data_IF_742077052012
#
_entry.id   IF_742077052012
#
_cell.length_a   1.000
_cell.length_b   1.000
_cell.length_c   1.000
_cell.angle_alpha   90.00
_cell.angle_beta   90.00
_cell.angle_gamma   90.00
#
_symmetry.space_group_name_H-M   'P 1'
#
loop_
_entity.id
_entity.type
_entity.pdbx_description
1 polymer ?
#
# COMPACT_ATOMS: atom_id res chain seq x y z
N UNK A 1 51.60 -19.13 -32.06
CA UNK A 1 51.19 -18.42 -32.79
C UNK A 1 51.12 -17.39 -31.89
N UNK A 2 51.67 -16.47 -31.81
CA UNK A 2 51.56 -15.03 -31.42
C UNK A 2 50.96 -13.87 -32.34
N UNK A 3 50.06 -13.47 -32.00
CA UNK A 3 49.64 -11.98 -33.38
C UNK A 3 50.17 -10.96 -32.73
N UNK A 4 50.32 -10.33 -34.03
CA UNK A 4 51.05 -9.11 -34.05
C UNK A 4 49.95 -7.48 -33.59
N UNK A 5 50.27 -7.46 -32.41
CA UNK A 5 49.44 -6.57 -31.80
C UNK A 5 49.81 -5.44 -32.46
N UNK A 6 48.93 -4.31 -33.08
CA UNK A 6 49.41 -3.04 -33.70
C UNK A 6 49.04 -1.66 -32.96
N UNK A 7 49.79 -1.03 -32.59
CA UNK A 7 49.67 0.00 -31.46
C UNK A 7 49.04 1.19 -31.84
N UNK A 8 47.78 1.58 -31.69
CA UNK A 8 46.95 2.57 -31.94
C UNK A 8 47.70 3.23 -31.10
N UNK A 9 47.75 4.57 -32.15
CA UNK A 9 47.98 6.07 -31.68
C UNK A 9 47.12 7.16 -31.17
N UNK A 10 47.01 8.01 -30.36
CA UNK A 10 46.55 8.62 -29.32
C UNK A 10 45.72 10.04 -30.25
N UNK A 11 46.12 10.02 -31.62
CA UNK A 11 45.74 11.18 -32.29
C UNK A 11 45.13 11.00 -33.64
N UNK A 12 43.64 10.76 -33.38
CA UNK A 12 42.61 11.16 -34.25
C UNK A 12 41.70 12.32 -33.15
N UNK A 13 42.38 13.31 -32.27
CA UNK A 13 41.52 14.08 -32.03
C UNK A 13 41.07 15.40 -33.14
N UNK A 14 39.92 14.84 -33.74
CA UNK A 14 39.24 16.00 -34.31
C UNK A 14 38.86 16.60 -33.12
N UNK A 15 38.85 18.13 -33.11
CA UNK A 15 38.72 19.22 -32.00
C UNK A 15 36.93 19.05 -31.81
N UNK A 16 36.60 18.56 -30.61
CA UNK A 16 35.64 19.26 -29.42
C UNK A 16 35.91 18.41 -28.52
N UNK A 17 36.51 19.32 -27.49
CA UNK A 17 36.96 19.39 -25.66
C UNK A 17 35.28 18.85 -25.29
N UNK A 18 35.21 17.73 -24.22
CA UNK A 18 33.94 18.13 -23.22
C UNK A 18 33.14 17.08 -23.34
N UNK A 19 33.12 16.27 -23.32
CA UNK A 19 31.94 15.18 -23.37
C UNK A 19 32.78 14.05 -23.15
N UNK A 20 33.25 13.33 -21.83
CA UNK A 20 33.67 11.63 -21.87
C UNK A 20 32.28 11.17 -22.50
N UNK A 21 32.59 9.71 -23.11
CA UNK A 21 31.85 9.04 -23.83
C UNK A 21 32.73 7.51 -25.11
N UNK A 22 31.86 6.94 -25.34
CA UNK A 22 32.17 5.97 -26.42
C UNK A 22 31.38 6.40 -27.64
N UNK A 23 31.83 6.27 -28.81
CA UNK A 23 31.33 6.68 -30.62
C UNK A 23 31.06 5.46 -30.75
N UNK A 24 29.54 5.17 -31.01
CA UNK A 24 29.35 3.91 -32.00
C UNK A 24 28.67 4.30 -33.23
N UNK A 25 28.92 3.83 -34.16
CA UNK A 25 28.67 4.06 -35.46
C UNK A 25 27.29 3.64 -35.50
N UNK A 26 26.43 4.44 -36.48
CA UNK A 26 25.19 4.05 -36.93
C UNK A 26 24.83 2.77 -37.19
N UNK A 27 25.79 1.88 -38.28
CA UNK A 27 25.91 0.51 -38.67
C UNK A 27 25.89 -0.20 -37.31
N UNK A 28 26.67 -0.25 -36.35
CA UNK A 28 27.44 -0.97 -35.19
C UNK A 28 25.84 -0.70 -34.28
N UNK A 29 25.08 0.31 -34.22
CA UNK A 29 24.35 0.37 -33.58
C UNK A 29 23.22 -0.34 -33.55
N UNK A 30 22.60 -0.18 -35.16
CA UNK A 30 21.63 -0.99 -36.09
C UNK A 30 22.16 -2.28 -35.39
N UNK A 31 23.23 -3.00 -36.24
CA UNK A 31 23.23 -4.41 -35.65
C UNK A 31 23.24 -5.30 -34.54
N UNK A 32 23.54 -4.38 -33.87
CA UNK A 32 23.64 -4.37 -32.12
C UNK A 32 21.83 -4.64 -31.75
N UNK A 33 21.25 -3.76 -32.45
CA UNK A 33 19.81 -4.00 -31.54
C UNK A 33 19.83 -2.98 -30.74
N UNK A 34 20.21 -1.75 -30.52
CA UNK A 34 20.30 -0.58 -29.61
C UNK A 34 19.12 -0.28 -29.80
N UNK A 35 18.49 -0.01 -28.53
CA UNK A 35 17.39 0.31 -28.34
C UNK A 35 17.49 1.54 -27.18
N UNK A 36 16.94 2.90 -27.28
CA UNK A 36 16.91 3.91 -26.34
C UNK A 36 15.75 3.96 -25.93
N UNK A 37 15.72 4.16 -24.60
CA UNK A 37 14.25 4.71 -23.77
C UNK A 37 14.85 5.99 -22.81
N UNK A 38 13.15 6.60 -23.09
CA UNK A 38 13.40 8.30 -22.32
C UNK A 38 13.31 7.78 -20.82
N UNK A 39 14.22 8.63 -19.79
CA UNK A 39 13.37 8.62 -18.37
C UNK A 39 12.47 9.61 -18.16
N UNK A 40 11.78 9.21 -17.80
CA UNK A 40 10.31 9.80 -17.57
C UNK A 40 9.85 10.17 -16.36
N UNK A 41 8.94 10.85 -15.78
CA UNK A 41 8.26 10.77 -14.72
C UNK A 41 7.27 9.98 -14.77
N UNK A 42 7.13 9.47 -14.11
CA UNK A 42 5.27 8.07 -14.25
C UNK A 42 5.04 8.17 -12.92
N UNK A 43 3.87 6.96 -12.73
CA UNK A 43 3.33 6.42 -11.58
C UNK A 43 3.65 5.39 -11.32
N UNK A 44 4.39 4.89 -10.31
CA UNK A 44 4.89 3.47 -9.90
C UNK A 44 3.83 2.80 -8.52
N UNK A 45 3.26 1.79 -8.85
CA UNK A 45 2.76 1.24 -8.22
C UNK A 45 3.23 0.04 -7.42
N UNK A 46 3.40 0.31 -6.08
CA UNK A 46 4.11 -0.63 -4.85
C UNK A 46 3.25 -1.70 -5.05
N UNK A 47 3.47 -2.78 -6.00
CA UNK A 47 3.04 -4.26 -5.86
C UNK A 47 3.55 -4.92 -5.04
N UNK A 48 2.79 -5.01 -3.59
CA UNK A 48 3.29 -5.85 -2.76
C UNK A 48 2.36 -7.35 -3.03
N UNK A 49 3.26 -8.37 -2.81
CA UNK A 49 2.96 -9.62 -3.33
C UNK A 49 3.16 -10.71 -2.27
N UNK A 50 2.30 -11.41 -1.67
CA UNK A 50 2.15 -12.15 -0.51
C UNK A 50 1.55 -13.97 -1.08
N UNK A 51 2.07 -14.51 -0.07
CA UNK A 51 1.45 -16.06 -0.31
C UNK A 51 0.60 -16.03 0.99
N UNK A 52 -0.97 -16.92 0.88
CA UNK A 52 -1.68 -16.91 1.77
C UNK A 52 -2.29 -18.91 1.33
N UNK A 53 -3.44 -18.41 3.25
CA UNK A 53 -4.09 -19.62 3.09
C UNK A 53 -5.62 -19.22 3.39
N UNK A 54 -6.19 -19.98 2.92
CA UNK A 54 -7.56 -19.37 2.96
C UNK A 54 -8.27 -20.76 4.45
N UNK A 55 -9.15 -20.02 4.98
CA UNK A 55 -9.26 -20.49 6.83
C UNK A 55 -10.47 -20.39 6.71
N UNK A 56 -11.61 -20.94 7.65
CA UNK A 56 -12.42 -20.26 8.07
C UNK A 56 -12.37 -19.10 8.21
N UNK A 57 -13.68 -18.78 8.53
CA UNK A 57 -14.78 -17.48 9.68
C UNK A 57 -14.51 -18.03 10.27
N UNK A 58 -13.70 -17.39 11.71
CA UNK A 58 -13.62 -18.04 13.34
C UNK A 58 -14.86 -16.91 14.02
N UNK A 59 -15.19 -16.00 13.28
CA UNK A 59 -16.35 -15.17 13.63
C UNK A 59 -17.82 -15.29 13.50
N UNK A 60 -17.89 -16.60 12.36
CA UNK A 60 -18.81 -17.27 11.86
C UNK A 60 -18.56 -18.45 12.50
N UNK A 61 -19.21 -18.93 13.48
CA UNK A 61 -19.21 -20.34 14.08
C UNK A 61 -20.13 -20.55 15.56
N UNK A 62 -21.03 -21.67 14.87
CA UNK A 62 -22.35 -21.58 15.95
C UNK A 62 -21.59 -23.40 16.39
N UNK A 63 -22.07 -23.05 17.82
CA UNK A 63 -21.67 -23.71 18.84
C UNK A 63 -22.96 -23.88 19.49
N UNK A 64 -23.57 -25.51 18.84
CA UNK A 64 -24.79 -26.37 19.32
C UNK A 64 -25.19 -26.99 20.48
N UNK A 65 -25.78 -26.54 21.27
CA UNK A 65 -25.79 -27.08 22.71
C UNK A 65 -26.95 -27.48 23.52
N UNK A 66 -27.41 -28.55 24.11
CA UNK A 66 -28.83 -28.74 24.95
C UNK A 66 -28.87 -28.01 25.82
N UNK A 67 -30.30 -27.43 25.65
CA UNK A 67 -30.51 -26.13 26.61
C UNK A 67 -31.24 -26.90 28.09
N UNK A 68 -31.25 -28.39 28.24
CA UNK A 68 -31.91 -29.19 28.83
C UNK A 68 -31.51 -30.29 28.90
N UNK A 69 -31.90 -31.20 29.91
CA UNK A 69 -31.26 -32.88 30.16
C UNK A 69 -32.31 -33.69 29.18
N UNK A 70 -31.86 -34.70 28.50
CA UNK A 70 -32.73 -35.07 27.66
C UNK A 70 -32.13 -36.48 27.22
N UNK A 71 -33.54 -37.27 26.36
CA UNK A 71 -32.63 -38.33 25.85
C UNK A 71 -32.83 -38.58 24.18
N UNK A 72 -31.73 -38.24 23.50
CA UNK A 72 -31.89 -38.42 21.76
C UNK A 72 -32.30 -39.69 21.42
N UNK A 73 -33.97 -39.69 20.73
CA UNK A 73 -34.06 -40.40 20.26
C UNK A 73 -34.04 -40.69 19.08
N UNK A 74 -33.42 -39.62 17.79
CA UNK A 74 -33.30 -39.50 16.40
C UNK A 74 -31.96 -38.73 16.26
N UNK A 75 -31.07 -39.37 16.08
CA UNK A 75 -29.79 -38.11 14.99
C UNK A 75 -30.24 -38.65 13.35
N UNK A 76 -30.02 -37.29 12.31
CA UNK A 76 -29.93 -37.30 11.35
C UNK A 76 -28.90 -37.68 10.46
N UNK A 77 -28.60 -37.94 9.62
CA UNK A 77 -27.50 -38.66 9.01
C UNK A 77 -26.75 -37.63 8.38
N UNK A 78 -25.65 -37.29 9.11
CA UNK A 78 -24.76 -35.97 8.74
C UNK A 78 -23.51 -36.24 9.78
N UNK A 79 -22.01 -35.98 9.32
CA UNK A 79 -20.94 -36.27 9.41
C UNK A 79 -19.97 -34.86 9.27
N UNK A 80 -19.50 -35.09 10.28
CA UNK A 80 -18.08 -34.00 10.24
C UNK A 80 -17.75 -34.18 8.67
N UNK A 81 -17.78 -32.88 8.20
CA UNK A 81 -17.34 -32.06 7.25
C UNK A 81 -18.33 -31.92 5.94
N UNK A 82 -20.01 -32.85 6.07
CA UNK A 82 -20.85 -32.16 5.46
C UNK A 82 -20.95 -30.93 5.58
N UNK A 83 -21.88 -29.64 4.14
CA UNK A 83 -22.31 -29.22 4.58
C UNK A 83 -23.70 -28.87 4.37
N UNK A 84 -24.48 -27.94 5.36
CA UNK A 84 -25.51 -27.96 6.00
C UNK A 84 -26.29 -26.48 5.48
N UNK A 85 -27.22 -26.38 5.12
CA UNK A 85 -28.26 -25.18 4.83
C UNK A 85 -28.57 -24.72 6.53
N UNK A 86 -28.78 -23.49 6.70
CA UNK A 86 -29.29 -22.89 8.03
C UNK A 86 -30.71 -23.73 8.82
N UNK A 87 -31.06 -24.10 9.85
CA UNK A 87 -32.01 -24.91 9.95
C UNK A 87 -32.10 -26.45 9.99
N UNK A 88 -30.94 -26.54 9.35
CA UNK A 88 -31.08 -28.32 8.75
C UNK A 88 -31.41 -28.61 10.40
N UNK A 89 -31.79 -29.99 10.64
CA UNK A 89 -31.92 -30.86 11.60
C UNK A 89 -30.65 -31.95 11.74
N UNK A 90 -30.35 -31.72 13.39
CA UNK A 90 -29.28 -32.55 13.68
C UNK A 90 -29.65 -33.83 14.52
N UNK A 91 -30.34 -33.59 15.61
CA UNK A 91 -30.80 -34.44 16.46
C UNK A 91 -32.62 -34.05 16.94
N UNK A 92 -33.43 -35.08 17.21
CA UNK A 92 -33.91 -34.58 17.94
C UNK A 92 -34.06 -35.76 19.70
N UNK A 93 -34.75 -34.67 20.36
CA UNK A 93 -34.18 -34.94 21.87
C UNK A 93 -35.71 -34.81 22.66
N UNK A 94 -36.07 -35.65 23.29
CA UNK A 94 -36.79 -35.62 24.36
C UNK A 94 -36.24 -35.33 25.82
N UNK A 95 -37.36 -34.44 26.20
CA UNK A 95 -36.90 -33.83 27.07
C UNK A 95 -37.99 -33.91 28.07
N UNK A 96 -37.95 -34.61 29.27
CA UNK A 96 -39.27 -34.84 30.22
C UNK A 96 -39.23 -33.77 31.01
N UNK A 97 -38.33 -33.43 31.89
CA UNK A 97 -38.70 -32.12 32.92
C UNK A 97 -39.57 -31.05 31.90
N UNK A 98 -39.43 -30.89 30.70
CA UNK A 98 -40.96 -30.15 30.17
C UNK A 98 -41.95 -30.52 30.36
N UNK A 99 -42.38 -31.37 30.32
CA UNK A 99 -43.70 -32.49 29.92
C UNK A 99 -44.82 -32.06 31.12
N UNK A 100 -44.40 -32.27 32.20
CA UNK A 100 -45.52 -31.33 33.43
C UNK A 100 -45.39 -29.47 33.63
N UNK A 101 -44.44 -29.31 32.87
CA UNK A 101 -44.71 -27.65 32.90
C UNK A 101 -45.74 -26.93 31.35
N UNK A 102 -45.31 -27.91 30.76
CA UNK A 102 -46.30 -27.69 29.50
C UNK A 102 -47.50 -28.11 29.86
N UNK A 103 -48.33 -29.32 30.65
CA UNK A 103 -49.48 -29.40 30.93
C UNK A 103 -49.81 -28.16 32.15
N UNK A 104 -49.12 -27.80 32.86
CA UNK A 104 -49.70 -26.90 33.80
C UNK A 104 -49.89 -25.46 32.85
N UNK A 105 -48.94 -24.86 32.08
CA UNK A 105 -49.62 -24.11 31.28
C UNK A 105 -50.77 -24.00 30.42
N UNK A 106 -51.02 -25.14 29.82
CA UNK A 106 -52.33 -25.67 29.28
C UNK A 106 -53.21 -25.46 29.92
N UNK A 107 -53.00 -26.10 31.52
CA UNK A 107 -54.20 -25.85 32.45
C UNK A 107 -54.96 -24.32 32.86
N UNK A 108 -53.58 -23.77 33.20
CA UNK A 108 -53.56 -21.92 33.71
C UNK A 108 -54.26 -21.78 32.03
N UNK A 109 -54.08 -21.82 30.92
CA UNK A 109 -54.34 -21.05 29.59
C UNK A 109 -56.27 -21.81 29.49
N UNK A 110 -56.58 -22.40 29.52
CA UNK A 110 -58.19 -23.14 29.38
C UNK A 110 -58.86 -22.15 31.00
N UNK A 111 -58.32 -21.65 31.75
CA UNK A 111 -58.88 -20.79 32.67
C UNK A 111 -59.30 -19.12 32.16
N UNK A 112 -58.84 -18.86 30.90
CA UNK A 112 -58.65 -17.42 30.80
C UNK A 112 -58.35 -16.38 30.86
N UNK A 113 -57.26 -16.87 32.44
CA UNK A 113 -56.72 -15.04 33.33
C UNK A 113 -55.36 -15.08 32.26
N UNK A 114 -55.50 -14.31 31.76
CA UNK A 114 -54.43 -13.62 30.92
C UNK A 114 -53.10 -13.47 31.74
N UNK A 115 -52.88 -12.71 33.44
CA UNK A 115 -51.83 -13.06 34.33
C UNK A 115 -51.11 -13.96 34.39
N UNK A 116 -51.80 -14.97 35.12
CA UNK A 116 -51.65 -16.38 35.19
C UNK A 116 -50.94 -17.16 33.71
N UNK A 117 -51.56 -16.88 32.80
CA UNK A 117 -51.31 -17.66 31.18
C UNK A 117 -49.62 -16.91 30.89
N UNK A 118 -49.47 -15.66 31.16
CA UNK A 118 -48.29 -15.14 31.25
C UNK A 118 -47.40 -15.29 31.97
N UNK A 119 -47.24 -15.84 33.43
CA UNK A 119 -46.34 -15.89 34.15
C UNK A 119 -46.39 -17.49 33.79
N UNK A 120 -46.94 -18.28 33.43
CA UNK A 120 -47.04 -19.71 33.08
C UNK A 120 -46.20 -19.91 31.89
N UNK A 121 -45.79 -18.88 31.03
CA UNK A 121 -45.13 -18.78 29.92
C UNK A 121 -43.89 -18.14 29.85
N UNK A 122 -43.73 -17.63 30.67
CA UNK A 122 -42.23 -16.69 31.34
C UNK A 122 -41.65 -17.76 32.21
N UNK A 123 -42.34 -19.02 32.83
CA UNK A 123 -41.91 -20.05 33.25
C UNK A 123 -41.28 -21.08 32.53
N UNK A 124 -42.15 -21.66 31.54
CA UNK A 124 -41.06 -22.13 30.28
C UNK A 124 -40.30 -21.77 29.74
N UNK A 125 -40.20 -20.60 29.67
CA UNK A 125 -38.59 -19.32 28.62
C UNK A 125 -37.49 -20.44 29.89
N UNK A 126 -38.08 -19.96 30.88
CA UNK A 126 -36.83 -19.65 32.39
C UNK A 126 -36.24 -21.32 32.09
N UNK A 127 -36.77 -22.25 31.83
CA UNK A 127 -37.03 -23.41 31.89
C UNK A 127 -35.95 -24.03 30.69
N UNK A 128 -35.77 -23.29 29.94
CA UNK A 128 -34.91 -23.06 28.69
C UNK A 128 -35.43 -23.43 27.33
N UNK A 129 -37.06 -23.45 27.18
CA UNK A 129 -37.66 -23.68 26.01
C UNK A 129 -37.76 -22.96 25.51
N UNK A 130 -37.57 -23.52 23.85
CA UNK A 130 -37.33 -21.78 23.21
C UNK A 130 -38.86 -21.33 22.74
N UNK A 131 -38.75 -19.94 22.24
CA UNK A 131 -40.11 -19.50 22.07
C UNK A 131 -41.08 -20.16 20.54
N UNK A 132 -40.25 -20.67 19.95
CA UNK A 132 -40.84 -21.56 18.89
C UNK A 132 -41.51 -22.75 19.53
N UNK A 133 -41.18 -23.22 20.76
CA UNK A 133 -41.46 -24.74 21.01
C UNK A 133 -43.08 -24.24 21.58
N UNK A 134 -42.90 -23.08 22.59
CA UNK A 134 -43.93 -22.47 23.32
C UNK A 134 -44.83 -22.16 22.52
N UNK A 135 -44.88 -21.67 21.43
CA UNK A 135 -45.58 -21.18 20.39
C UNK A 135 -46.63 -22.50 19.57
N UNK A 136 -46.21 -23.24 20.23
CA UNK A 136 -46.34 -25.00 18.52
C UNK A 136 -46.81 -25.28 20.14
N UNK A 137 -46.72 -25.63 21.33
CA UNK A 137 -47.70 -26.04 22.06
C UNK A 137 -48.86 -25.49 22.66
N UNK A 138 -48.88 -24.02 22.46
CA UNK A 138 -49.96 -23.26 22.21
C UNK A 138 -50.69 -23.26 20.96
N UNK A 139 -50.54 -23.60 20.00
CA UNK A 139 -51.20 -23.80 18.55
C UNK A 139 -52.00 -25.49 18.97
N UNK A 140 -51.11 -26.17 19.74
CA UNK A 140 -51.65 -27.49 19.63
C UNK A 140 -51.95 -28.08 20.42
N UNK A 141 -52.72 -27.02 21.74
CA UNK A 141 -53.07 -27.60 22.75
C UNK A 141 -52.74 -28.79 23.12
N UNK A 142 -51.36 -28.95 23.09
CA UNK A 142 -51.12 -30.45 23.56
C UNK A 142 -49.50 -30.60 24.02
N UNK A 143 -49.13 -31.03 24.89
CA UNK A 143 -47.41 -31.20 25.03
C UNK A 143 -46.55 -31.75 24.22
N UNK A 144 -45.49 -31.27 23.87
CA UNK A 144 -44.52 -31.48 22.78
C UNK A 144 -43.14 -31.59 23.99
N UNK A 145 -42.68 -33.40 23.80
CA UNK A 145 -41.72 -33.29 24.91
C UNK A 145 -40.14 -33.77 23.80
N UNK A 146 -40.64 -34.24 22.55
CA UNK A 146 -39.57 -34.21 21.71
C UNK A 146 -39.24 -32.85 20.83
N UNK A 147 -38.36 -32.21 20.79
CA UNK A 147 -37.62 -31.14 19.68
C UNK A 147 -36.39 -31.42 18.79
N UNK A 148 -36.76 -31.03 17.70
CA UNK A 148 -35.78 -31.03 16.77
C UNK A 148 -34.58 -30.04 17.04
N UNK A 149 -33.64 -30.39 17.15
CA UNK A 149 -32.63 -29.34 17.37
C UNK A 149 -32.12 -29.34 16.06
N UNK A 150 -31.50 -28.05 15.60
CA UNK A 150 -31.11 -27.81 14.16
C UNK A 150 -29.90 -26.95 14.27
N UNK A 151 -29.33 -26.07 13.34
CA UNK A 151 -28.24 -25.73 12.82
C UNK A 151 -28.45 -24.08 12.78
N UNK A 152 -28.20 -22.65 13.66
CA UNK A 152 -28.49 -21.67 13.81
C UNK A 152 -28.29 -20.93 12.66
N UNK A 153 -26.88 -21.46 12.09
CA UNK A 153 -26.63 -20.37 11.01
C UNK A 153 -26.39 -22.13 9.83
N UNK A 154 -26.19 -21.73 8.44
CA UNK A 154 -25.57 -22.66 7.50
C UNK A 154 -23.84 -22.79 7.30
N UNK A 155 -22.80 -23.92 6.65
CA UNK A 155 -22.30 -24.02 7.14
C UNK A 155 -21.66 -25.49 6.76
N UNK A 156 -20.08 -25.89 7.30
CA UNK A 156 -19.73 -27.27 7.40
C UNK A 156 -20.41 -27.62 8.90
N UNK A 157 -20.02 -28.83 9.27
CA UNK A 157 -20.03 -29.36 10.16
C UNK A 157 -18.59 -29.86 10.78
N UNK A 158 -17.97 -29.21 11.52
CA UNK A 158 -16.77 -29.27 12.04
C UNK A 158 -17.12 -30.23 13.36
N UNK A 159 -17.76 -30.84 14.52
CA UNK A 159 -17.98 -32.02 15.03
C UNK A 159 -19.30 -32.15 15.23
N UNK A 160 -19.72 -33.19 15.17
CA UNK A 160 -21.00 -33.94 15.75
C UNK A 160 -20.77 -34.77 16.64
N UNK A 161 -21.19 -34.63 18.07
CA UNK A 161 -20.79 -35.28 18.96
C UNK A 161 -22.18 -36.19 19.57
N UNK A 162 -22.96 -35.57 19.65
CA UNK A 162 -24.56 -36.29 19.42
C UNK A 162 -25.18 -37.46 18.51
N UNK A 163 -25.14 -38.68 19.34
CA UNK A 163 -25.67 -39.90 18.61
C UNK A 163 -26.54 -40.43 19.56
N UNK A 164 -27.45 -41.16 18.92
CA UNK A 164 -28.85 -41.87 18.63
C UNK A 164 -28.50 -42.87 20.22
N UNK A 165 -29.63 -42.75 21.30
CA UNK A 165 -29.20 -43.47 22.30
C UNK A 165 -28.43 -42.56 23.38
N UNK A 166 -27.91 -41.64 23.09
CA UNK A 166 -27.03 -40.71 24.65
C UNK A 166 -28.05 -39.91 25.25
N UNK A 167 -28.37 -39.89 26.14
CA UNK A 167 -28.74 -38.82 27.47
C UNK A 167 -27.95 -38.01 27.22
N UNK A 168 -28.07 -36.69 27.52
CA UNK A 168 -27.88 -35.48 27.21
C UNK A 168 -27.56 -34.63 28.49
N UNK A 169 -26.64 -33.59 28.89
CA UNK A 169 -27.17 -32.65 29.83
C UNK A 169 -27.34 -31.52 29.47
N UNK A 170 -27.26 -30.36 30.51
CA UNK A 170 -27.95 -29.33 30.11
C UNK A 170 -26.41 -28.56 29.84
N UNK A 171 -26.18 -27.91 28.82
CA UNK A 171 -24.57 -27.05 28.09
C UNK A 171 -23.71 -28.27 27.72
N UNK A 172 -23.91 -29.42 27.02
CA UNK A 172 -23.64 -30.54 26.18
C UNK A 172 -23.69 -29.62 25.23
N UNK A 173 -22.30 -30.15 24.43
CA UNK A 173 -22.34 -29.77 22.78
C UNK A 173 -22.76 -30.85 22.19
N UNK A 174 -22.95 -31.24 21.33
CA UNK A 174 -23.84 -31.21 20.04
C UNK A 174 -23.57 -31.72 18.78
N UNK A 175 -22.81 -30.28 18.00
CA UNK A 175 -22.13 -29.99 16.41
C UNK A 175 -21.11 -28.52 16.99
N UNK A 176 -20.36 -28.71 16.28
CA UNK A 176 -19.76 -27.35 15.96
C UNK A 176 -19.88 -27.17 14.35
N UNK A 177 -20.29 -26.13 13.84
CA UNK A 177 -20.73 -25.75 12.64
C UNK A 177 -20.01 -24.31 12.13
N UNK A 178 -19.08 -24.50 11.26
CA UNK A 178 -18.62 -23.11 10.94
C UNK A 178 -19.12 -22.64 9.55
N UNK A 179 -19.23 -21.27 9.68
CA UNK A 179 -20.34 -21.06 8.50
C UNK A 179 -18.87 -20.65 7.26
N UNK A 180 -19.38 -20.96 5.83
CA UNK A 180 -18.97 -20.45 4.97
C UNK A 180 -19.59 -19.44 3.72
N UNK A 181 -19.93 -18.76 4.22
CA UNK A 181 -20.89 -17.52 3.42
C UNK A 181 -19.82 -16.44 3.38
N UNK A 182 -18.19 -16.36 4.54
CA UNK A 182 -17.83 -15.33 4.26
C UNK A 182 -16.08 -16.26 4.47
N UNK A 183 -15.02 -16.43 4.02
CA UNK A 183 -13.89 -17.04 4.26
C UNK A 183 -13.00 -15.96 4.93
N UNK A 184 -11.82 -16.45 5.03
CA UNK A 184 -10.72 -15.42 5.89
C UNK A 184 -9.24 -15.92 5.24
N UNK A 185 -8.56 -15.25 4.29
CA UNK A 185 -7.13 -15.06 3.95
C UNK A 185 -6.17 -14.40 4.73
N UNK A 186 -5.67 -15.77 4.95
CA UNK A 186 -4.65 -15.20 5.88
C UNK A 186 -3.31 -15.14 5.22
N UNK A 187 -2.67 -13.93 4.49
CA UNK A 187 -1.54 -13.68 4.20
C UNK A 187 -0.02 -13.71 4.92
N UNK A 188 0.67 -14.11 4.15
CA UNK A 188 2.01 -13.93 5.21
C UNK A 188 3.07 -13.21 4.80
N UNK A 189 3.29 -11.97 5.20
CA UNK A 189 3.91 -10.29 4.69
C UNK A 189 4.96 -11.03 6.11
N UNK A 190 6.27 -10.34 5.00
CA UNK A 190 7.21 -10.25 5.60
C UNK A 190 7.15 -8.72 6.45
N UNK A 191 7.75 -9.04 7.40
CA UNK A 191 7.89 -7.74 8.07
C UNK A 191 8.56 -6.30 7.99
N UNK A 192 9.62 -6.43 7.20
CA UNK A 192 10.15 -5.32 6.41
C UNK A 192 9.79 -4.43 5.40
N UNK A 193 8.06 -4.69 4.93
CA UNK A 193 7.41 -4.86 4.10
C UNK A 193 5.90 -4.41 4.27
N UNK A 194 5.88 -4.32 5.33
CA UNK A 194 3.73 -4.59 5.85
C UNK A 194 3.75 -3.14 6.49
N UNK A 195 5.03 -2.31 6.99
CA UNK A 195 4.35 -1.12 7.07
C UNK A 195 3.55 -0.14 6.19
N UNK A 196 3.33 -0.08 5.03
CA UNK A 196 2.48 0.81 4.12
C UNK A 196 0.62 -0.28 4.35
N UNK A 197 1.00 -1.15 5.25
CA UNK A 197 -0.35 -2.02 4.77
C UNK A 197 -1.34 -1.70 5.57
N UNK A 198 -2.71 -0.84 5.64
CA UNK A 198 -3.40 -0.97 6.16
C UNK A 198 -4.70 -1.57 6.33
N UNK A 199 -5.41 -1.63 7.65
CA UNK A 199 -6.75 -2.64 7.60
C UNK A 199 -8.10 -1.25 6.11
N UNK A 200 -8.57 -1.85 5.63
CA UNK A 200 -9.50 -1.66 4.76
C UNK A 200 -9.19 -1.99 3.49
N UNK A 201 -7.83 -1.67 3.47
CA UNK A 201 -7.58 -1.67 2.22
C UNK A 201 -7.81 -3.13 0.90
N UNK A 202 -7.99 -2.58 -0.16
CA UNK A 202 -8.54 -3.54 -1.16
C UNK A 202 -7.67 -4.06 -1.87
N UNK A 203 -7.62 -5.86 -1.81
CA UNK A 203 -6.50 -6.59 -2.16
C UNK A 203 -7.48 -7.84 -3.60
N UNK A 204 -6.31 -7.74 -4.41
CA UNK A 204 -6.60 -9.03 -5.53
C UNK A 204 -5.86 -10.03 -5.06
N UNK A 205 -6.16 -11.57 -4.64
CA UNK A 205 -6.01 -12.55 -4.45
C UNK A 205 -6.40 -13.79 -5.84
N UNK A 206 -5.60 -14.42 -6.12
CA UNK A 206 -5.41 -15.41 -7.29
C UNK A 206 -5.32 -16.60 -6.55
N UNK A 207 -6.19 -17.62 -7.16
CA UNK A 207 -5.83 -19.24 -6.66
C UNK A 207 -5.38 -20.28 -7.48
N UNK A 208 -4.31 -21.14 -7.26
CA UNK A 208 -4.25 -22.52 -8.42
C UNK A 208 -5.38 -22.99 -8.81
N UNK A 209 -6.38 -23.12 -8.07
CA UNK A 209 -7.23 -23.55 -8.22
C UNK A 209 -8.15 -23.17 -9.03
N UNK A 210 -8.03 -22.16 -9.39
CA UNK A 210 -8.88 -21.41 -10.27
C UNK A 210 -8.19 -20.16 -11.43
N UNK A 211 -7.21 -20.32 -12.17
CA UNK A 211 -6.26 -20.12 -12.91
C UNK A 211 -7.20 -18.62 -13.81
N UNK A 212 -6.42 -17.33 -13.20
CA UNK A 212 -7.13 -16.79 -13.89
C UNK A 212 -8.39 -15.57 -13.70
N UNK A 213 -8.58 -16.32 -12.80
CA UNK A 213 -10.21 -16.07 -11.76
C UNK A 213 -9.20 -14.65 -10.55
N UNK A 214 -9.10 -13.33 -10.39
CA UNK A 214 -9.29 -12.77 -9.74
C UNK A 214 -10.20 -12.59 -8.70
N UNK A 215 -9.94 -13.05 -7.39
CA UNK A 215 -10.78 -12.78 -6.19
C UNK A 215 -10.21 -10.90 -5.58
N UNK A 216 -11.73 -10.41 -5.06
CA UNK A 216 -10.92 -9.06 -4.50
C UNK A 216 -12.20 -9.57 -3.28
N UNK A 217 -11.02 -9.40 -2.28
CA UNK A 217 -11.50 -8.78 -1.03
C UNK A 217 -10.93 -7.27 -0.53
N UNK A 218 -11.22 -7.47 0.78
CA UNK A 218 -10.42 -6.30 1.50
C UNK A 218 -10.14 -6.69 3.14
N UNK A 219 -9.00 -6.22 3.53
CA UNK A 219 -7.69 -6.55 4.65
C UNK A 219 -8.85 -6.20 5.90
N UNK A 220 -9.48 -7.15 6.38
CA UNK A 220 -10.03 -6.86 7.72
C UNK A 220 -9.30 -6.62 9.03
N UNK A 221 -8.31 -6.98 9.16
CA UNK A 221 -7.12 -6.95 10.24
C UNK A 221 -5.21 -7.14 9.76
N UNK A 222 -4.56 -6.56 10.09
CA UNK A 222 -3.01 -7.12 10.26
C UNK A 222 -3.39 -7.38 11.90
N UNK A 223 -2.38 -9.05 12.06
CA UNK A 223 -2.59 -9.53 13.01
C UNK A 223 -1.69 -8.72 13.90
N UNK A 224 -1.74 -8.86 15.25
CA UNK A 224 -0.44 -7.74 16.07
C UNK A 224 0.83 -9.43 16.64
N UNK A 225 0.42 -9.94 16.26
CA UNK A 225 1.50 -11.38 16.81
C UNK A 225 2.34 -11.73 14.74
N UNK A 226 3.04 -11.45 15.31
CA UNK A 226 4.52 -11.96 13.81
C UNK A 226 4.62 -13.35 14.20
N UNK A 227 4.77 -14.10 13.41
CA UNK A 227 5.34 -15.31 13.34
C UNK A 227 6.64 -15.51 13.45
N UNK A 228 7.30 -15.92 14.67
CA UNK A 228 8.60 -15.44 14.75
C UNK A 228 9.56 -16.47 13.97
N UNK A 229 8.95 -17.92 13.22
CA UNK A 229 9.74 -18.84 12.28
C UNK A 229 10.05 -17.98 11.13
N UNK A 230 9.05 -17.69 10.86
CA UNK A 230 8.79 -16.89 9.20
C UNK A 230 9.26 -15.59 9.21
N UNK A 231 9.15 -14.84 10.33
CA UNK A 231 9.20 -13.74 10.61
C UNK A 231 8.23 -12.87 9.40
N UNK A 232 7.02 -12.88 9.36
CA UNK A 232 5.87 -13.04 8.93
C UNK A 232 4.68 -12.31 9.65
N UNK A 233 4.09 -11.09 9.41
CA UNK A 233 3.06 -10.48 9.91
C UNK A 233 1.95 -11.61 8.65
N UNK A 234 0.58 -11.99 9.72
CA UNK A 234 -0.82 -12.20 8.99
C UNK A 234 -1.59 -10.87 8.86
N UNK A 235 -1.61 -10.87 7.69
CA UNK A 235 -2.99 -10.13 7.03
C UNK A 235 -4.08 -10.78 6.59
N UNK A 236 -5.11 -10.41 7.50
CA UNK A 236 -5.97 -11.19 7.53
C UNK A 236 -7.08 -10.36 6.28
N UNK A 237 -7.74 -10.79 5.41
CA UNK A 237 -8.14 -10.78 4.31
C UNK A 237 -9.85 -11.72 4.44
N UNK A 238 -11.10 -10.60 4.67
CA UNK A 238 -11.89 -11.12 4.45
C UNK A 238 -12.41 -11.43 2.63
N UNK A 239 -12.85 -12.50 2.32
CA UNK A 239 -13.38 -12.67 1.41
C UNK A 239 -14.90 -13.24 1.07
N UNK A 240 -15.52 -12.89 -0.11
CA UNK A 240 -17.27 -13.56 -0.26
C UNK A 240 -16.87 -14.82 -0.52
N UNK A 241 -17.86 -15.84 -0.45
CA UNK A 241 -18.05 -17.03 -0.88
C UNK A 241 -19.21 -17.68 -1.33
N UNK A 242 -20.01 -16.97 -1.84
CA UNK A 242 -21.62 -16.82 -2.14
C UNK A 242 -21.63 -18.53 -3.16
N UNK A 243 -20.69 -18.83 -3.45
CA UNK A 243 -20.17 -19.66 -4.67
C UNK A 243 -20.03 -21.14 -3.64
N UNK A 244 -19.81 -21.10 -2.84
CA UNK A 244 -18.87 -22.54 -1.67
C UNK A 244 -17.75 -22.64 -2.45
N UNK A 245 -17.06 -22.27 -3.50
CA UNK A 245 -15.78 -22.53 -4.28
C UNK A 245 -15.06 -22.48 -3.62
N UNK A 246 -14.79 -21.47 -2.48
CA UNK A 246 -14.03 -21.62 -1.55
C UNK A 246 -13.39 -22.03 -0.84
N UNK A 247 -12.50 -23.10 -0.32
CA UNK A 247 -12.69 -23.80 0.27
C UNK A 247 -11.09 -24.01 1.45
N UNK A 248 -11.93 -23.64 2.61
CA UNK A 248 -10.42 -24.03 3.72
C UNK A 248 -9.47 -24.79 3.78
N UNK A 249 -7.99 -24.40 3.57
CA UNK A 249 -7.04 -25.12 3.27
C UNK A 249 -6.68 -24.82 1.56
N UNK A 250 -6.89 -23.95 0.91
CA UNK A 250 -6.57 -23.83 -0.59
C UNK A 250 -5.63 -22.32 -0.20
N UNK A 251 -4.57 -22.59 -1.07
CA UNK A 251 -3.58 -21.66 -1.20
C UNK A 251 -4.29 -20.45 -1.90
N UNK A 252 -3.34 -19.39 -2.09
CA UNK A 252 -3.46 -18.18 -2.60
C UNK A 252 -2.18 -17.04 -2.74
N UNK A 253 -2.13 -16.33 -3.70
CA UNK A 253 -1.28 -15.50 -4.24
C UNK A 253 -2.41 -14.17 -3.71
N UNK A 254 -2.00 -13.53 -2.48
CA UNK A 254 -2.43 -12.32 -2.71
C UNK A 254 -1.44 -10.97 -3.29
N UNK A 255 -1.89 -10.06 -3.98
CA UNK A 255 -1.45 -8.49 -4.73
C UNK A 255 -2.20 -7.59 -3.61
N UNK A 256 -1.34 -6.91 -2.87
CA UNK A 256 -1.58 -5.52 -2.15
C UNK A 256 -1.41 -4.54 -3.12
N UNK A 257 -2.37 -3.97 -3.81
CA UNK A 257 -2.48 -2.63 -4.57
C UNK A 257 -1.52 -1.74 -3.68
N UNK A 258 -0.68 -0.98 -4.44
CA UNK A 258 0.17 0.06 -3.70
C UNK A 258 -0.18 1.22 -3.98
N UNK A 259 -0.36 1.96 -3.35
CA UNK A 259 -0.86 3.80 -3.40
C UNK A 259 0.44 4.18 -4.18
N UNK A 260 0.08 4.36 -6.05
CA UNK A 260 0.77 4.62 -6.88
C UNK A 260 1.59 6.16 -6.28
N UNK A 261 2.81 6.13 -6.52
CA UNK A 261 4.04 7.45 -6.51
C UNK A 261 4.22 7.86 -7.63
N UNK A 262 4.50 9.77 -8.02
CA UNK A 262 5.40 9.81 -8.88
C UNK A 262 6.73 9.66 -8.65
N UNK A 263 7.22 9.00 -9.93
CA UNK A 263 8.68 8.92 -9.59
C UNK A 263 9.44 8.86 -10.72
N UNK A 264 10.62 8.94 -10.59
CA UNK A 264 11.80 8.93 -11.99
C UNK A 264 12.00 7.75 -12.78
N UNK A 265 11.32 6.91 -13.58
CA UNK A 265 11.23 5.83 -14.00
C UNK A 265 12.00 5.31 -15.11
N UNK A 266 13.09 4.37 -15.34
CA UNK A 266 13.59 3.61 -16.35
C UNK A 266 12.93 1.99 -16.60
N UNK A 267 12.91 1.60 -17.61
CA UNK A 267 12.92 0.37 -17.57
C UNK A 267 13.65 -0.36 -16.86
N UNK A 268 13.16 -1.65 -16.11
CA UNK A 268 14.83 -2.60 -15.56
C UNK A 268 15.77 -2.65 -15.94
N UNK A 269 15.12 -3.64 -17.26
CA UNK A 269 16.33 -4.05 -18.41
C UNK A 269 17.60 -3.18 -18.65
N UNK A 270 17.49 -1.45 -18.68
CA UNK A 270 18.10 -0.58 -18.72
C UNK A 270 19.48 -0.27 -17.71
N UNK A 271 19.09 -1.33 -16.81
CA UNK A 271 20.27 -1.09 -15.50
C UNK A 271 21.28 -2.25 -15.89
N UNK A 272 22.29 -1.87 -15.33
CA UNK A 272 23.52 -2.59 -15.14
C UNK A 272 24.24 -2.51 -13.93
N UNK A 273 23.83 -3.66 -12.98
CA UNK A 273 24.71 -4.37 -12.05
C UNK A 273 25.78 -4.58 -11.65
N UNK A 274 27.09 -3.90 -10.79
CA UNK A 274 28.33 -4.20 -11.08
C UNK A 274 28.71 -5.56 -9.49
N UNK A 275 27.67 -5.12 -8.52
CA UNK A 275 27.56 -5.70 -7.62
C UNK A 275 28.03 -4.78 -6.54
N UNK A 276 28.84 -3.76 -6.85
CA UNK A 276 29.34 -2.30 -5.86
C UNK A 276 28.37 -1.08 -6.12
N UNK A 277 27.98 -1.09 -7.25
CA UNK A 277 27.52 0.08 -8.02
C UNK A 277 26.61 -0.09 -8.83
N UNK A 278 25.27 0.56 -9.37
CA UNK A 278 24.50 0.74 -10.58
C UNK A 278 24.22 1.80 -11.37
N UNK A 279 24.96 1.16 -12.87
CA UNK A 279 25.11 1.82 -13.48
C UNK A 279 23.83 2.09 -14.78
N UNK A 280 23.76 3.16 -15.85
CA UNK A 280 23.06 3.18 -16.73
C UNK A 280 24.21 3.94 -17.83
N UNK A 281 23.71 3.59 -19.38
CA UNK A 281 24.40 3.76 -20.54
C UNK A 281 23.04 5.55 -20.59
N UNK A 282 23.24 6.39 -20.35
CA UNK A 282 23.20 7.56 -21.18
C UNK A 282 23.36 7.77 -22.88
N UNK A 283 22.25 8.03 -23.62
CA UNK A 283 22.72 7.94 -25.09
C UNK A 283 22.69 9.87 -24.95
N UNK A 284 23.90 10.17 -25.49
CA UNK A 284 24.20 11.67 -26.04
C UNK A 284 24.17 11.58 -27.42
N UNK A 285 24.25 12.81 -27.89
CA UNK A 285 24.05 13.16 -29.21
C UNK A 285 25.15 12.54 -30.16
N UNK A 286 24.58 12.61 -31.25
CA UNK A 286 25.71 12.13 -32.43
C UNK A 286 26.15 10.86 -32.30
N UNK A 287 25.40 9.61 -31.40
CA UNK A 287 25.48 8.24 -30.95
C UNK A 287 26.88 8.04 -30.04
N UNK A 288 27.28 9.13 -29.21
CA UNK A 288 27.80 9.02 -28.17
C UNK A 288 27.53 7.96 -27.04
N UNK A 289 27.61 7.06 -26.17
CA UNK A 289 27.29 6.68 -25.12
C UNK A 289 28.51 7.26 -23.75
N UNK A 290 27.53 6.97 -22.34
CA UNK A 290 28.31 7.55 -21.32
C UNK A 290 27.70 6.77 -20.16
N UNK A 291 28.49 5.97 -19.22
CA UNK A 291 27.96 5.12 -17.86
C UNK A 291 27.44 6.36 -16.93
N UNK A 292 26.42 6.34 -16.54
CA UNK A 292 26.04 7.63 -15.56
C UNK A 292 25.62 6.15 -14.36
N UNK A 293 26.34 6.40 -13.05
CA UNK A 293 26.05 5.90 -11.71
C UNK A 293 24.84 6.62 -11.49
N UNK A 294 23.62 5.16 -10.86
CA UNK A 294 22.34 5.83 -10.81
C UNK A 294 21.63 5.50 -9.12
N UNK A 295 21.37 5.69 -8.65
CA UNK A 295 20.30 5.50 -6.79
C UNK A 295 19.53 4.94 -7.48
N UNK A 296 18.92 3.95 -6.97
CA UNK A 296 17.39 2.69 -7.46
C UNK A 296 16.87 2.97 -6.20
N UNK A 297 15.70 2.91 -6.58
CA UNK A 297 14.23 2.53 -4.94
C UNK A 297 13.57 1.33 -5.43
N UNK A 298 12.26 1.94 -5.59
CA UNK A 298 11.36 0.83 -5.70
C UNK A 298 11.53 -0.04 -7.12
N UNK A 299 10.96 -1.28 -7.46
CA UNK A 299 10.97 -1.61 -8.59
C UNK A 299 9.51 -2.51 -8.99
N UNK A 300 8.84 -2.24 -9.93
CA UNK A 300 7.36 -2.64 -10.22
C UNK A 300 7.09 -2.75 -11.67
N UNK A 301 6.35 -3.85 -12.00
CA UNK A 301 5.91 -3.62 -13.92
C UNK A 301 6.71 -3.96 -14.58
N UNK A 302 7.93 -3.90 -14.51
CA UNK A 302 9.09 -3.85 -15.07
C UNK A 302 9.87 -2.81 -15.46
N UNK A 303 9.58 -1.97 -14.67
CA UNK A 303 9.84 -0.20 -13.93
C UNK A 303 10.87 -0.65 -13.14
N UNK A 304 12.12 0.70 -12.65
CA UNK A 304 12.23 0.96 -11.73
C UNK A 304 12.55 2.45 -11.08
N UNK A 305 12.30 2.98 -9.84
CA UNK A 305 12.55 4.07 -9.53
C UNK A 305 13.42 4.34 -9.79
N UNK A 306 14.25 5.69 -10.02
CA UNK A 306 15.61 6.30 -9.86
C UNK A 306 15.35 7.40 -9.14
N UNK A 307 16.25 7.62 -7.21
CA UNK A 307 16.35 8.14 -6.34
C UNK A 307 17.12 9.33 -7.24
N UNK A 308 18.73 8.96 -7.40
CA UNK A 308 19.38 10.06 -7.80
C UNK A 308 20.19 9.20 -8.96
N UNK A 309 20.89 10.35 -9.82
CA UNK A 309 21.76 9.75 -10.90
C UNK A 309 21.57 10.34 -12.33
N UNK A 310 20.41 10.52 -12.67
CA UNK A 310 19.15 11.15 -13.69
C UNK A 310 18.22 12.12 -13.74
N UNK A 311 18.40 12.74 -14.87
CA UNK A 311 17.18 14.13 -15.07
C UNK A 311 16.26 13.13 -16.04
N UNK A 312 15.00 14.32 -16.20
CA UNK A 312 13.49 13.65 -16.35
C UNK A 312 14.28 14.09 -17.81
N UNK A 313 13.87 13.49 -19.15
CA UNK A 313 14.42 13.49 -20.65
C UNK A 313 15.10 12.92 -21.06
N UNK A 314 15.86 12.57 -19.96
CA UNK A 314 17.74 12.07 -20.15
C UNK A 314 17.14 10.60 -21.51
N UNK A 315 18.24 10.26 -22.22
CA UNK A 315 18.22 9.25 -23.17
C UNK A 315 18.95 7.95 -22.36
N UNK A 316 18.23 7.21 -22.35
CA UNK A 316 19.73 5.92 -21.99
C UNK A 316 19.25 4.36 -22.85
N UNK A 317 20.32 3.74 -22.91
CA UNK A 317 20.12 2.16 -24.04
C UNK A 317 19.23 1.49 -22.80
N UNK A 318 18.18 0.48 -23.33
CA UNK A 318 17.47 -0.41 -22.69
C UNK A 318 17.83 -1.86 -23.14
N UNK A 319 18.61 -1.70 -24.50
CA UNK A 319 18.79 -3.14 -24.48
C UNK A 319 20.33 -3.01 -25.63
N UNK A 320 20.96 -4.10 -25.08
CA UNK A 320 22.53 -3.94 -26.18
C UNK A 320 23.67 -3.00 -24.92
N UNK A 321 23.14 -2.80 -23.63
CA UNK A 321 23.70 -2.09 -22.81
C UNK A 321 25.16 -2.63 -22.19
N UNK A 322 25.20 -4.36 -22.07
CA UNK A 322 26.58 -4.85 -22.15
C UNK A 322 27.49 -4.56 -22.96
N UNK A 323 27.06 -4.59 -24.50
CA UNK A 323 28.03 -4.22 -25.01
C UNK A 323 29.09 -3.22 -24.93
N UNK A 324 28.22 -2.00 -25.28
CA UNK A 324 29.13 -0.39 -24.68
C UNK A 324 29.31 -0.24 -23.19
N UNK A 325 28.92 -0.95 -22.34
CA UNK A 325 29.46 -0.99 -20.81
C UNK A 325 31.16 -1.58 -21.11
N UNK A 326 30.78 -2.94 -21.88
CA UNK A 326 32.50 -3.23 -21.83
C UNK A 326 33.50 -2.91 -23.01
N UNK A 327 32.69 -2.26 -24.06
CA UNK A 327 33.54 -1.05 -24.83
C UNK A 327 33.76 0.28 -23.38
N UNK A 328 33.03 0.70 -23.04
CA UNK A 328 33.70 1.89 -21.87
C UNK A 328 34.41 1.53 -20.99
N UNK A 329 34.40 0.51 -20.38
CA UNK A 329 35.26 -0.03 -19.50
C UNK A 329 36.64 -0.40 -20.37
N UNK A 330 36.86 -0.69 -21.04
CA UNK A 330 38.57 -1.17 -22.40
C UNK A 330 39.03 0.45 -22.26
N UNK A 331 37.69 1.46 -22.66
CA UNK A 331 38.32 2.72 -23.14
C UNK A 331 38.66 3.74 -21.90
N UNK A 332 38.36 3.08 -20.42
CA UNK A 332 38.63 3.65 -19.61
C UNK A 332 37.27 5.06 -19.26
N UNK A 333 36.90 5.28 -20.00
CA UNK A 333 35.63 5.73 -19.99
C UNK A 333 35.02 6.07 -18.37
N UNK A 334 35.53 7.32 -17.88
CA UNK A 334 34.61 7.59 -16.53
C UNK A 334 33.30 7.61 -16.24
N UNK A 335 32.87 7.18 -15.62
CA UNK A 335 31.10 7.35 -14.95
C UNK A 335 30.47 8.56 -14.23
N UNK A 336 29.69 9.36 -15.02
CA UNK A 336 29.00 9.58 -13.89
C UNK A 336 28.53 9.77 -13.04
N UNK A 337 29.01 10.46 -11.97
CA UNK A 337 28.88 10.31 -10.52
C UNK A 337 27.66 10.63 -10.28
N UNK A 338 26.90 9.96 -9.08
CA UNK A 338 25.47 10.79 -8.58
C UNK A 338 26.12 12.09 -8.12
N UNK A 339 25.27 12.65 -8.54
CA UNK A 339 25.50 14.41 -8.03
C UNK A 339 25.89 15.04 -9.93
N UNK A 340 26.51 14.48 -10.81
CA UNK A 340 26.93 15.04 -12.07
C UNK A 340 26.01 15.25 -12.86
N UNK A 341 24.60 14.66 -12.83
CA UNK A 341 23.65 15.31 -13.64
C UNK A 341 23.80 16.80 -14.03
N UNK A 342 24.04 17.20 -15.48
CA UNK A 342 23.77 18.41 -16.19
C UNK A 342 22.90 19.31 -15.48
N UNK A 343 22.83 20.16 -14.62
CA UNK A 343 22.00 21.34 -13.80
C UNK A 343 20.14 21.21 -14.64
N UNK A 344 19.87 20.37 -13.94
CA UNK A 344 18.44 20.57 -14.66
C UNK A 344 18.32 22.28 -15.06
N UNK A 345 18.09 22.49 -16.38
CA UNK A 345 18.02 23.82 -17.12
C UNK A 345 16.98 24.46 -15.59
N UNK A 346 17.62 25.41 -15.26
CA UNK A 346 17.53 26.39 -13.81
C UNK A 346 15.73 26.38 -13.91
N UNK A 347 14.77 25.57 -12.69
CA UNK A 347 13.64 25.77 -12.33
C UNK A 347 13.52 27.49 -12.40
N UNK A 348 12.73 28.37 -13.13
CA UNK A 348 12.88 29.59 -13.30
C UNK A 348 13.05 29.99 -11.52
N UNK A 349 13.99 30.54 -11.33
CA UNK A 349 14.63 30.95 -10.52
C UNK A 349 13.36 31.40 -8.95
N UNK A 350 13.24 30.49 -8.04
CA UNK A 350 12.07 30.91 -7.22
C UNK A 350 12.00 32.23 -6.66
N UNK A 351 11.18 33.18 -7.64
CA UNK A 351 11.35 34.69 -7.71
C UNK A 351 10.80 34.52 -6.22
N UNK A 352 11.75 34.83 -5.54
CA UNK A 352 11.98 35.20 -3.85
C UNK A 352 11.57 36.34 -3.74
N UNK A 353 10.50 36.63 -3.12
CA UNK A 353 9.42 37.62 -2.76
C UNK A 353 10.16 38.61 -3.11
N UNK A 354 10.27 39.40 -3.71
CA UNK A 354 10.83 40.65 -3.56
C UNK A 354 9.61 41.52 -2.95
N UNK A 355 10.43 42.25 -1.67
CA UNK A 355 10.18 43.07 -0.73
C UNK A 355 10.90 44.79 -1.62
N UNK A 356 9.79 45.52 -1.88
CA UNK A 356 9.64 46.64 -2.17
C UNK A 356 9.97 47.66 -0.95
N UNK A 357 10.80 49.12 -1.13
CA UNK A 357 10.74 49.49 0.32
C UNK A 357 11.51 51.08 -0.17
N UNK A 358 11.58 52.39 -0.18
CA UNK A 358 12.36 53.46 -0.51
C UNK A 358 12.98 53.62 1.17
N UNK A 359 14.44 54.10 0.58
CA UNK A 359 15.88 54.38 1.59
C UNK A 359 16.23 55.60 1.11
N UNK A 360 17.40 55.99 2.05
CA UNK A 360 18.05 56.90 1.50
C UNK A 360 19.75 56.06 1.67
N UNK A 361 20.58 56.47 0.46
CA UNK A 361 21.57 55.40 0.37
C UNK A 361 22.43 56.63 1.21
N UNK A 362 23.11 55.80 2.44
CA UNK A 362 24.34 56.37 3.19
C UNK A 362 25.73 56.10 2.42
N UNK A 363 25.84 54.85 1.71
CA UNK A 363 27.16 54.37 1.49
C UNK A 363 27.23 53.52 -0.20
N UNK A 364 27.99 53.94 -1.01
CA UNK A 364 27.81 53.07 -1.91
C UNK A 364 29.62 52.33 -2.01
N UNK A 365 29.38 50.54 -2.33
CA UNK A 365 30.52 50.37 -3.08
C UNK A 365 30.54 49.71 -3.74
N UNK A 366 31.79 48.86 -4.33
CA UNK A 366 31.35 47.80 -5.92
C UNK A 366 30.76 46.87 -6.08
N UNK A 367 30.20 46.38 -4.35
CA UNK A 367 29.57 45.38 -4.23
C UNK A 367 28.42 44.98 -3.29
N UNK A 368 28.56 45.91 -2.27
CA UNK A 368 27.46 46.93 -1.64
C UNK A 368 26.94 47.77 -1.52
N UNK A 369 25.80 47.90 -0.74
CA UNK A 369 25.29 49.29 -0.71
C UNK A 369 24.62 49.48 1.07
N UNK A 370 24.99 50.69 1.56
CA UNK A 370 24.23 50.98 2.58
C UNK A 370 22.90 51.73 2.86
N UNK A 371 21.98 51.10 3.40
CA UNK A 371 20.83 52.08 3.29
C UNK A 371 20.23 52.45 4.48
N UNK A 372 19.59 53.43 5.05
CA UNK A 372 18.59 53.99 5.34
C UNK A 372 16.97 53.87 5.28
N UNK A 373 16.25 52.62 5.32
CA UNK A 373 15.42 52.12 4.67
C UNK A 373 14.19 52.18 5.78
N UNK A 374 12.76 53.00 4.81
CA UNK A 374 11.72 52.85 5.83
C UNK A 374 11.09 51.69 6.22
N UNK A 375 10.04 51.57 7.19
CA UNK A 375 10.13 50.14 7.35
C UNK A 375 9.19 49.18 6.50
N UNK A 376 9.77 47.92 6.27
CA UNK A 376 8.94 46.69 5.40
C UNK A 376 7.93 46.41 6.17
N UNK A 377 7.02 46.64 6.18
CA UNK A 377 5.95 45.34 7.10
C UNK A 377 5.40 43.71 6.57
N UNK A 378 6.07 43.86 5.62
CA UNK A 378 6.23 42.27 4.86
C UNK A 378 7.20 41.30 5.40
N UNK A 379 7.83 41.83 6.03
CA UNK A 379 8.95 41.12 6.69
C UNK A 379 9.08 41.51 8.47
N UNK A 380 8.58 42.36 8.71
CA UNK A 380 8.10 43.06 9.99
C UNK A 380 9.37 43.70 10.64
N UNK A 381 10.25 44.13 9.32
CA UNK A 381 11.35 45.57 9.57
C UNK A 381 11.17 46.67 10.16
N UNK A 382 11.29 47.01 11.35
CA UNK A 382 11.57 48.75 11.53
C UNK A 382 12.11 49.54 10.58
N UNK A 383 12.00 51.07 10.40
CA UNK A 383 12.74 51.48 9.90
C UNK A 383 14.57 51.56 10.41
N UNK A 384 15.38 51.42 9.64
CA UNK A 384 16.96 50.86 9.67
C UNK A 384 17.92 51.30 9.02
N UNK A 385 19.24 51.78 8.79
CA UNK A 385 20.26 51.59 8.22
C UNK A 385 21.14 50.19 8.37
N UNK A 386 20.73 49.55 7.07
CA UNK A 386 22.34 48.97 7.00
C UNK A 386 22.34 48.17 5.44
N UNK A 387 23.36 47.03 5.62
CA UNK A 387 24.24 46.80 3.82
C UNK A 387 23.50 45.89 3.63
N UNK A 388 23.15 46.08 2.44
CA UNK A 388 22.73 45.30 1.13
C UNK A 388 23.53 44.62 0.22
N UNK A 389 23.64 43.45 0.17
CA UNK A 389 24.42 43.05 -1.26
C UNK A 389 24.07 43.55 -2.41
N UNK A 390 25.50 44.22 -3.51
CA UNK A 390 24.59 44.41 -4.61
C UNK A 390 25.68 44.06 -5.40
N UNK A 391 24.98 42.69 -5.85
CA UNK A 391 26.28 41.66 -6.91
C UNK A 391 26.01 42.43 -8.66
N UNK A 392 24.93 43.33 -8.86
CA UNK A 392 25.05 43.61 -10.32
C UNK A 392 25.24 45.56 -10.30
N UNK A 393 26.67 46.26 -10.37
CA UNK A 393 27.24 47.32 -10.53
C UNK A 393 26.63 48.28 -10.95
N UNK A 394 25.50 47.51 -12.13
CA UNK A 394 24.61 48.35 -13.11
C UNK A 394 23.34 48.75 -12.20
N UNK A 395 22.70 48.11 -11.31
CA UNK A 395 21.53 48.35 -10.30
C UNK A 395 21.86 49.58 -9.68
N UNK A 396 23.19 50.09 -8.99
CA UNK A 396 23.59 51.48 -8.62
C UNK A 396 23.91 52.67 -9.63
N UNK A 397 24.23 52.19 -10.99
CA UNK A 397 24.33 52.98 -11.91
C UNK A 397 23.78 54.39 -11.76
N UNK A 398 24.06 55.74 -11.74
CA UNK A 398 23.70 57.33 -11.65
C UNK A 398 23.49 57.18 -10.30
N UNK A 399 23.71 56.89 -9.67
CA UNK A 399 23.11 57.18 -8.32
C UNK A 399 24.62 57.28 -7.01
N UNK A 400 23.77 58.37 -6.48
CA UNK A 400 25.04 58.85 -5.54
C UNK A 400 24.68 58.65 -4.24
N UNK A 401 25.57 58.55 -2.62
CA UNK A 401 25.06 58.59 -1.80
C UNK A 401 24.27 60.45 -1.44
N UNK A 402 23.33 60.08 -0.77
CA UNK A 402 22.07 61.27 0.26
C UNK A 402 21.19 60.83 -1.29
N UNK A 403 20.90 60.20 -2.35
CA UNK A 403 20.34 59.87 -2.99
C UNK A 403 18.78 59.19 -2.33
N UNK A 404 17.49 59.31 -2.70
CA UNK A 404 16.35 58.93 -2.13
C UNK A 404 16.05 58.08 -3.64
N UNK A 405 15.91 56.80 -2.82
CA UNK A 405 15.46 55.14 -3.62
C UNK A 405 14.71 54.80 -3.49
N UNK A 406 13.96 53.80 -4.51
CA UNK A 406 12.87 52.99 -4.29
C UNK A 406 13.79 52.01 -4.37
N UNK A 407 13.93 51.22 -3.90
CA UNK A 407 14.72 49.84 -4.24
C UNK A 407 14.28 48.22 -3.86
N UNK A 408 13.78 47.31 -4.40
CA UNK A 408 13.35 45.70 -4.35
C UNK A 408 14.84 45.07 -3.87
N UNK A 409 14.58 44.32 -3.12
CA UNK A 409 15.16 43.19 -2.24
C UNK A 409 14.67 41.79 -2.27
N UNK A 410 15.78 41.20 -2.29
CA UNK A 410 15.42 39.70 -1.83
C UNK A 410 16.31 39.34 -0.56
N UNK A 411 16.07 37.86 -0.04
CA UNK A 411 16.98 37.40 1.32
C UNK A 411 17.39 36.00 0.96
N UNK A 412 18.29 35.65 -0.03
CA UNK A 412 19.09 34.81 0.21
C UNK A 412 19.50 34.63 1.26
N UNK A 413 19.83 32.89 1.58
CA UNK A 413 21.14 32.89 3.21
C UNK A 413 22.18 33.13 3.11
N UNK A 414 22.89 33.93 2.64
CA UNK A 414 23.77 34.93 2.12
C UNK A 414 23.71 36.42 2.65
N UNK A 415 22.45 37.07 2.72
CA UNK A 415 21.60 38.35 3.63
C UNK A 415 20.95 38.66 2.25
N UNK A 416 20.79 39.95 2.89
CA UNK A 416 19.45 41.06 1.90
C UNK A 416 20.27 41.28 0.61
N UNK A 417 19.92 41.09 -0.36
CA UNK A 417 20.62 41.36 -1.88
C UNK A 417 19.40 42.27 -2.54
N UNK A 418 19.92 43.45 -2.82
CA UNK A 418 19.27 44.41 -4.11
C UNK A 418 18.84 43.68 -5.36
N UNK A 419 18.26 43.86 -5.71
CA UNK A 419 17.65 43.19 -7.47
C UNK A 419 17.31 44.59 -8.44
N UNK A 420 17.07 45.63 -7.73
CA UNK A 420 16.51 46.67 -8.05
C UNK A 420 16.44 47.86 -7.44
N UNK A 421 16.79 49.02 -8.13
CA UNK A 421 16.65 50.40 -7.23
C UNK A 421 16.69 51.74 -8.55
N UNK A 422 16.04 52.73 -7.85
CA UNK A 422 15.51 53.58 -9.29
C UNK A 422 15.58 55.42 -7.98
N UNK A 423 16.19 56.05 -8.19
CA UNK A 423 15.74 57.28 -8.03
C UNK A 423 14.43 57.22 -7.78
N UNK A 424 14.01 58.24 -6.70
CA UNK A 424 12.67 58.50 -6.60
C UNK A 424 13.30 60.10 -6.75
N UNK A 425 12.62 60.83 -7.92
CA UNK A 425 12.39 62.32 -8.15
C UNK A 425 11.86 63.00 -7.02
N UNK A 426 12.53 64.01 -6.03
CA UNK A 426 11.66 64.32 -5.21
C UNK A 426 10.61 65.19 -5.81
N UNK A 427 9.53 65.44 -5.27
CA UNK A 427 8.27 66.66 -5.34
C UNK A 427 9.02 68.01 -4.64
#
# INVERSE_FOLDING_TARGET
>A
MGMQTIPRYADEGGASAQVPGISVDASASQALGLRIATVQRGELASSLTATGTIDFNQRDVAIVQARAGGFVQRVYGRAPGDVVGAGAPLADILVPEWGGAQAEFLAVRRTGNAALTQAARQRLMLLGMPSGTIASVERGDRPHNVITISTPIGGVVKTLDVRAGMTLTAGQTLAEVNGLGTVWLNAAVPEAIAGPLKPGQTVRATLAAFPGEILSGRVSAILPQTQADSRTLTVRIELPNRSGRLRPGMFATVSFGGATQPALLVPSEALIRTGKRTLVMLALDKGRYRPAEVQTGRESGGQIEILAGLGEGEKIVASGQFLIDSEASLSGVQARPIGGGAPIAAKPAVTGRLYETVGKIEQITANTVTLSHEPVPAIGWPAMTMTFQLPDPKVARGLKTGDRVRFAFDQPPAGPTVRRMAQVAGQ
#
